data_IF_099907326910
#
_entry.id   IF_099907326910
#
_cell.length_a   1.000
_cell.length_b   1.000
_cell.length_c   1.000
_cell.angle_alpha   90.00
_cell.angle_beta   90.00
_cell.angle_gamma   90.00
#
_symmetry.space_group_name_H-M   'P 1'
#
loop_
_entity.id
_entity.type
_entity.pdbx_description
1 polymer ?
#
# COMPACT_ATOMS: atom_id res chain seq x y z
N UNK A 1 -14.95 -9.99 -9.12
CA UNK A 1 -13.45 -9.69 -8.25
C UNK A 1 -13.37 -8.08 -8.48
N UNK A 2 -13.66 -7.56 -7.19
CA UNK A 2 -13.13 -6.73 -7.00
C UNK A 2 -11.95 -6.13 -6.33
N UNK A 3 -11.25 -5.60 -7.23
CA UNK A 3 -9.87 -5.19 -6.25
C UNK A 3 -9.50 -3.98 -5.74
N UNK A 4 -9.15 -3.87 -4.53
CA UNK A 4 -9.19 -2.92 -3.78
C UNK A 4 -7.75 -1.97 -3.35
N UNK A 5 -7.64 -1.23 -3.79
CA UNK A 5 -6.12 -0.40 -3.23
C UNK A 5 -6.27 0.27 -2.12
N UNK A 6 -5.17 0.25 -1.23
CA UNK A 6 -4.50 1.41 -0.33
C UNK A 6 -3.14 1.67 -0.78
N UNK A 7 -3.12 2.77 -0.70
CA UNK A 7 -0.93 3.43 -0.52
C UNK A 7 -0.85 3.85 0.82
N UNK A 8 0.51 3.13 1.83
CA UNK A 8 0.83 3.51 2.81
C UNK A 8 2.49 3.46 2.53
N UNK A 9 3.16 4.96 3.77
CA UNK A 9 4.94 4.81 3.35
C UNK A 9 4.73 3.15 4.38
N UNK A 10 4.26 2.64 5.30
CA UNK A 10 4.34 1.31 6.11
C UNK A 10 5.72 1.43 6.58
N UNK A 11 6.09 2.53 7.43
CA UNK A 11 7.42 2.69 8.06
C UNK A 11 6.55 2.32 9.58
N UNK A 12 7.97 1.54 10.27
CA UNK A 12 7.65 0.82 11.13
C UNK A 12 6.05 -0.10 11.60
N UNK A 13 5.85 -1.07 10.89
CA UNK A 13 4.77 -1.20 10.47
C UNK A 13 3.98 -2.38 11.89
N UNK A 14 3.00 -1.20 12.27
CA UNK A 14 2.49 -2.23 13.43
C UNK A 14 0.52 -2.55 13.25
N UNK A 15 0.06 -3.04 14.44
CA UNK A 15 -1.12 -3.25 14.51
C UNK A 15 -2.31 -2.63 14.34
N UNK A 16 -1.98 -1.01 14.11
CA UNK A 16 -3.01 -0.23 13.25
C UNK A 16 -2.76 -0.54 11.90
N UNK A 17 -1.50 -0.61 11.49
CA UNK A 17 -1.46 -0.62 10.08
C UNK A 17 -2.86 -2.07 9.40
N UNK A 18 -2.38 -3.46 10.32
CA UNK A 18 -3.17 -4.36 10.11
C UNK A 18 -4.30 -4.43 10.05
N UNK A 19 -4.94 -3.81 11.52
CA UNK A 19 -6.38 -3.75 11.72
C UNK A 19 -7.23 -2.85 10.11
N UNK A 20 -6.29 -1.90 10.01
CA UNK A 20 -6.48 -0.89 8.86
C UNK A 20 -6.90 -1.76 7.66
N UNK A 21 -5.51 -2.75 6.95
CA UNK A 21 -5.55 -3.55 5.87
C UNK A 21 -6.64 -4.72 6.15
N UNK A 22 -6.75 -5.21 7.30
CA UNK A 22 -7.89 -6.19 7.57
C UNK A 22 -9.59 -5.67 7.38
N UNK A 23 -9.60 -4.58 6.98
CA UNK A 23 -10.93 -3.64 7.00
C UNK A 23 -10.79 -3.82 5.49
N UNK A 24 -9.75 -2.95 4.80
CA UNK A 24 -9.68 -3.24 3.65
C UNK A 24 -9.60 -3.74 2.35
N UNK A 25 -9.55 -5.39 3.34
CA UNK A 25 -9.68 -6.36 2.55
C UNK A 25 -11.22 -7.06 2.84
N UNK A 26 -11.96 -6.99 3.70
CA UNK A 26 -13.42 -6.75 3.92
C UNK A 26 -14.20 -5.94 2.35
N UNK A 27 -13.63 -5.46 1.83
CA UNK A 27 -14.38 -4.37 0.87
C UNK A 27 -13.86 -4.74 -0.54
N UNK A 28 -13.65 -5.95 -0.83
CA UNK A 28 -13.74 -6.59 -1.71
C UNK A 28 -12.78 -8.04 -2.04
N UNK A 29 -12.42 -8.43 -3.29
CA UNK A 29 -12.17 -10.06 -3.15
C UNK A 29 -10.44 -9.89 -3.01
N UNK A 30 -10.07 -8.60 -3.38
CA UNK A 30 -8.29 -8.95 -3.49
C UNK A 30 -8.10 -7.29 -3.17
N UNK A 31 -7.11 -7.13 -1.62
CA UNK A 31 -6.01 -6.06 -1.60
C UNK A 31 -4.66 -6.05 -2.28
N UNK A 32 -4.57 -4.91 -2.76
CA UNK A 32 -3.18 -4.39 -3.38
C UNK A 32 -2.98 -3.61 -2.71
N UNK A 33 -1.89 -3.58 -1.77
CA UNK A 33 -1.00 -2.70 -1.35
C UNK A 33 -0.18 -1.87 -2.16
N UNK A 34 -0.22 -0.26 -2.32
CA UNK A 34 1.36 0.85 -2.91
C UNK A 34 1.93 0.87 -1.19
N UNK A 35 3.33 0.55 -1.79
CA UNK A 35 4.48 1.13 -0.59
C UNK A 35 4.76 2.50 -1.68
N UNK A 36 4.45 3.47 -0.70
CA UNK A 36 5.59 4.84 -1.50
C UNK A 36 6.53 4.62 -1.60
N UNK A 37 6.93 5.34 -2.23
CA UNK A 37 8.59 5.36 -2.91
C UNK A 37 9.68 6.38 -1.74
N UNK A 38 10.85 6.09 -1.70
CA UNK A 38 11.52 7.07 -0.80
C UNK A 38 11.50 8.35 -1.05
N UNK A 39 11.62 8.61 -2.71
CA UNK A 39 11.66 9.80 -3.16
C UNK A 39 10.27 11.26 -2.85
N UNK A 40 9.05 9.92 -2.74
CA UNK A 40 7.75 10.55 -3.06
C UNK A 40 7.57 10.95 -1.27
N UNK A 41 8.17 9.96 -0.19
CA UNK A 41 7.72 9.88 1.17
C UNK A 41 8.71 11.05 1.32
N UNK A 42 10.01 11.37 1.30
CA UNK A 42 11.04 12.43 1.29
C UNK A 42 10.21 14.01 1.22
N UNK A 43 10.07 14.04 -0.13
CA UNK A 43 9.27 15.36 -1.17
C UNK A 43 7.67 15.63 0.26
N UNK A 44 7.22 14.83 0.83
CA UNK A 44 5.93 14.97 1.37
C UNK A 44 6.04 15.12 3.26
N UNK A 45 6.44 14.44 3.35
CA UNK A 45 6.84 13.97 4.51
C UNK A 45 8.35 13.73 5.30
N UNK A 46 8.39 13.39 6.62
CA UNK A 46 9.80 12.74 7.35
C UNK A 46 10.23 11.46 6.32
N UNK A 47 11.38 11.24 6.16
CA UNK A 47 11.98 9.59 5.66
C UNK A 47 11.81 8.81 6.39
N UNK A 48 11.46 7.89 6.15
CA UNK A 48 11.25 6.30 6.68
C UNK A 48 12.72 6.36 7.35
N UNK A 49 12.30 5.23 8.45
CA UNK A 49 12.99 4.56 8.92
C UNK A 49 13.84 3.20 8.82
N UNK A 50 12.53 2.63 8.07
CA UNK A 50 12.80 1.19 7.34
C UNK A 50 13.00 1.32 5.69
N UNK A 51 13.95 0.90 5.42
CA UNK A 51 14.46 1.06 3.82
C UNK A 51 12.84 -0.15 3.08
N UNK A 52 13.07 0.40 1.97
CA UNK A 52 11.91 0.03 0.78
C UNK A 52 11.30 -1.80 1.10
N UNK A 53 13.04 -2.39 0.77
CA UNK A 53 12.46 -3.85 0.22
C UNK A 53 12.04 -4.08 2.59
N UNK A 54 12.45 -3.40 3.33
CA UNK A 54 12.09 -4.09 4.90
C UNK A 54 10.38 -3.38 4.90
N UNK A 55 9.61 -2.30 4.39
CA UNK A 55 8.44 -1.59 4.22
C UNK A 55 7.49 -3.12 3.48
N UNK A 56 8.16 -3.08 2.06
CA UNK A 56 7.33 -3.91 1.58
C UNK A 56 7.46 -5.21 2.00
N UNK A 57 8.75 -6.36 2.95
CA UNK A 57 8.48 -7.43 3.89
C UNK A 57 7.89 -7.56 4.27
N UNK A 58 7.24 -5.92 5.02
CA UNK A 58 6.85 -5.86 6.34
C UNK A 58 4.77 -6.62 6.13
N UNK A 59 4.59 -5.74 5.15
CA UNK A 59 3.28 -5.29 4.61
C UNK A 59 3.21 -7.14 3.56
N UNK A 60 3.96 -7.35 2.67
CA UNK A 60 3.84 -8.79 2.36
C UNK A 60 3.39 -9.73 3.03
N UNK A 61 3.98 -9.88 4.44
CA UNK A 61 3.71 -10.67 5.54
C UNK A 61 2.52 -10.76 6.39
N UNK A 62 1.76 -9.31 5.74
CA UNK A 62 0.35 -9.55 6.57
C UNK A 62 -0.89 -10.77 6.03
N UNK A 63 -1.64 -10.96 6.66
CA UNK A 63 -2.07 -12.31 6.22
C UNK A 63 -3.37 -11.89 5.46
N UNK A 64 -3.91 -10.14 5.21
CA UNK A 64 -5.18 -9.25 4.42
C UNK A 64 -4.59 -9.11 3.24
N UNK A 65 -3.28 -9.24 3.16
CA UNK A 65 -2.52 -8.52 2.07
C UNK A 65 -2.49 -9.22 0.27
N UNK A 66 -3.22 -9.28 -0.10
CA UNK A 66 -3.01 -10.03 -1.56
C UNK A 66 -1.43 -9.83 -2.26
N UNK A 67 -1.35 -8.53 -2.37
CA UNK A 67 -0.50 -8.21 -3.47
C UNK A 67 0.11 -7.19 -3.04
N UNK A 68 1.88 -6.81 -3.34
CA UNK A 68 2.18 -5.78 -2.90
C UNK A 68 3.04 -4.99 -4.05
N UNK A 69 2.52 -3.89 -4.43
CA UNK A 69 3.62 -3.07 -5.33
C UNK A 69 4.48 -1.69 -4.72
N UNK A 70 5.64 -1.88 -4.93
CA UNK A 70 6.56 -0.89 -4.38
C UNK A 70 6.52 -0.18 -5.35
N UNK A 71 7.33 1.65 -4.63
CA UNK A 71 7.48 2.67 -5.85
C UNK A 71 5.81 3.30 -6.04
N UNK A 72 5.12 3.05 -5.67
CA UNK A 72 3.71 3.95 -5.86
C UNK A 72 3.87 5.37 -5.81
N UNK A 73 3.14 6.11 -6.16
CA UNK A 73 3.06 7.60 -6.23
C UNK A 73 2.49 8.11 -5.32
N UNK A 74 2.62 9.53 -4.72
CA UNK A 74 2.32 9.76 -3.96
C UNK A 74 1.02 10.37 -4.37
N UNK A 75 0.58 10.79 -5.11
CA UNK A 75 -0.95 11.32 -5.98
C UNK A 75 -1.10 9.90 -6.87
N UNK A 76 -1.94 9.08 -7.02
CA UNK A 76 -1.71 8.50 -8.01
C UNK A 76 -3.03 9.18 -9.37
N UNK A 77 -2.88 8.56 -10.62
CA UNK A 77 -3.63 8.88 -11.68
C UNK A 77 -4.43 8.05 -12.26
N UNK A 78 -5.07 8.38 -13.52
CA UNK A 78 -5.82 7.56 -14.01
C UNK A 78 -5.24 5.96 -14.69
N UNK A 79 -3.68 6.55 -14.77
CA UNK A 79 -3.24 5.54 -15.71
C UNK A 79 -2.69 4.21 -14.42
N UNK A 80 -2.29 4.73 -13.58
CA UNK A 80 -2.19 3.89 -12.38
C UNK A 80 -3.57 2.80 -11.96
N UNK A 81 -4.40 3.51 -11.89
CA UNK A 81 -6.12 2.71 -11.81
C UNK A 81 -6.13 2.09 -12.86
N UNK A 82 -5.73 2.16 -14.29
CA UNK A 82 -6.19 1.50 -15.07
C UNK A 82 -5.74 0.45 -14.65
N UNK A 83 -3.90 0.61 -15.12
CA UNK A 83 -2.59 -0.73 -15.20
C UNK A 83 -2.65 -1.48 -14.22
N UNK A 84 -2.92 -1.14 -12.84
CA UNK A 84 -3.44 -1.73 -11.43
C UNK A 84 -4.64 -2.56 -11.61
N UNK A 85 -5.55 -1.90 -12.45
CA UNK A 85 -7.40 -2.40 -12.57
C UNK A 85 -7.80 -2.64 -10.93
N UNK A 86 -7.23 -0.94 -10.19
CA UNK A 86 -8.22 -0.90 -9.39
C UNK A 86 -9.28 -0.19 -9.29
N UNK A 87 -10.69 -0.75 -8.86
CA UNK A 87 -12.10 -0.81 -8.57
C UNK A 87 -12.49 0.05 -7.62
N UNK A 88 -11.97 0.09 -6.31
CA UNK A 88 -11.80 1.04 -4.95
C UNK A 88 -10.68 1.28 -4.50
N UNK A 89 -10.46 2.46 -3.86
CA UNK A 89 -9.45 2.96 -3.43
C UNK A 89 -10.24 3.17 -1.61
N UNK A 90 -9.19 3.12 -0.71
CA UNK A 90 -9.58 3.05 0.94
C UNK A 90 -8.61 3.77 1.39
#
# INVERSE_FOLDING_TARGET
>A
MTRVYVDMVADLFHYGHVEFLKKASALGDHLLVGINSDEAVQANKRDPILNMEERVASVAGCRYVDEVVPDAPWIMDAAWIEEHKIDLVV
#
